data_IF_289131618054
#
_entry.id   IF_289131618054
#
_cell.length_a   1.000
_cell.length_b   1.000
_cell.length_c   1.000
_cell.angle_alpha   90.00
_cell.angle_beta   90.00
_cell.angle_gamma   90.00
#
_symmetry.space_group_name_H-M   'P 1'
#
loop_
_entity.id
_entity.type
_entity.pdbx_description
1 polymer ?
#
# COMPACT_ATOMS: atom_id res chain seq x y z
N UNK A 1 -12.95 0.56 -63.92
CA UNK A 1 -12.59 0.57 -62.48
C UNK A 1 -11.48 -0.96 -61.82
N UNK A 2 -10.33 -0.83 -62.13
CA UNK A 2 -9.58 -1.70 -61.48
C UNK A 2 -9.33 -1.69 -59.63
N UNK A 3 -9.30 -2.53 -59.13
CA UNK A 3 -8.45 -3.19 -58.40
C UNK A 3 -8.36 -4.60 -57.54
N UNK A 4 -7.41 -5.40 -57.87
CA UNK A 4 -7.10 -6.90 -57.31
C UNK A 4 -6.91 -6.87 -55.97
N UNK A 5 -6.88 -8.32 -55.65
CA UNK A 5 -6.18 -9.10 -54.92
C UNK A 5 -5.25 -8.63 -53.87
N UNK A 6 -4.71 -8.55 -52.41
CA UNK A 6 -3.34 -9.14 -51.76
C UNK A 6 -3.99 -10.38 -50.86
N UNK A 7 -3.61 -11.53 -50.78
CA UNK A 7 -3.76 -12.22 -49.53
C UNK A 7 -2.21 -11.94 -48.72
N UNK A 8 -2.85 -12.46 -47.59
CA UNK A 8 -1.81 -12.88 -46.26
C UNK A 8 -1.71 -13.63 -44.93
N UNK A 9 -0.85 -14.61 -44.92
CA UNK A 9 -1.61 -15.74 -44.52
C UNK A 9 -1.83 -15.70 -42.93
N UNK A 10 -2.26 -16.83 -42.49
CA UNK A 10 -2.26 -17.62 -40.95
C UNK A 10 -0.86 -17.55 -40.72
N UNK A 11 -1.06 -16.57 -39.26
CA UNK A 11 0.18 -17.22 -38.42
C UNK A 11 -0.43 -18.14 -37.17
N UNK A 12 0.11 -19.35 -37.50
CA UNK A 12 -0.37 -20.31 -35.78
C UNK A 12 0.88 -20.12 -34.83
N UNK A 13 0.66 -19.42 -34.19
CA UNK A 13 1.15 -19.19 -32.78
C UNK A 13 1.27 -20.25 -31.87
N UNK A 14 2.49 -21.34 -31.96
CA UNK A 14 3.08 -22.04 -31.16
C UNK A 14 3.58 -21.91 -29.63
N UNK A 15 2.50 -21.93 -28.84
CA UNK A 15 3.77 -21.36 -27.72
C UNK A 15 3.72 -22.21 -26.74
N UNK A 16 5.03 -22.78 -26.90
CA UNK A 16 5.89 -23.94 -25.94
C UNK A 16 6.65 -22.50 -24.53
N UNK A 17 5.96 -22.45 -23.47
CA UNK A 17 6.75 -21.46 -22.80
C UNK A 17 5.46 -21.84 -20.93
N UNK A 18 6.41 -22.59 -19.90
CA UNK A 18 5.90 -21.93 -18.91
C UNK A 18 5.01 -20.73 -18.72
N UNK A 19 3.84 -21.16 -17.93
CA UNK A 19 2.94 -20.54 -17.43
C UNK A 19 3.16 -19.84 -15.79
N UNK A 20 4.07 -18.95 -16.00
CA UNK A 20 4.18 -17.70 -15.19
C UNK A 20 3.07 -16.82 -15.10
N UNK A 21 2.81 -16.66 -14.18
CA UNK A 21 1.39 -14.97 -14.20
C UNK A 21 2.58 -14.02 -14.53
N UNK A 22 1.52 -13.28 -15.04
CA UNK A 22 2.16 -11.82 -15.53
C UNK A 22 2.31 -11.22 -14.40
N UNK A 23 3.43 -10.43 -13.66
CA UNK A 23 3.73 -9.89 -13.21
C UNK A 23 2.80 -8.55 -13.02
N UNK A 24 1.43 -8.80 -11.62
CA UNK A 24 0.56 -7.60 -11.90
C UNK A 24 1.11 -6.20 -10.87
N UNK A 25 2.65 -6.19 -10.66
CA UNK A 25 2.75 -4.82 -9.99
C UNK A 25 2.51 -4.78 -8.63
N UNK A 26 3.07 -3.98 -7.73
CA UNK A 26 3.23 -3.40 -6.57
C UNK A 26 1.82 -2.62 -6.43
N UNK A 27 0.40 -2.93 -7.46
CA UNK A 27 -1.12 -2.74 -6.99
C UNK A 27 -1.59 -3.10 -5.79
N UNK A 28 -2.25 -2.91 -4.56
CA UNK A 28 -2.37 -3.11 -3.82
C UNK A 28 -3.92 -4.58 -4.14
N UNK A 29 -3.89 -5.00 -4.99
CA UNK A 29 -5.38 -5.69 -5.86
C UNK A 29 -5.03 -6.99 -6.16
N UNK A 30 -3.06 -7.07 -6.14
CA UNK A 30 -3.23 -7.96 -7.06
C UNK A 30 -3.19 -9.60 -6.38
N UNK A 31 -3.69 -9.50 -5.14
CA UNK A 31 -3.21 -10.94 -3.84
C UNK A 31 -5.18 -11.27 -3.92
N UNK A 32 -5.94 -10.85 -4.35
CA UNK A 32 -7.48 -10.73 -4.17
C UNK A 32 -8.68 -11.00 -5.38
N UNK A 33 -8.96 -12.21 -5.47
CA UNK A 33 -10.41 -12.26 -6.27
C UNK A 33 -10.86 -12.18 -5.81
N UNK A 34 -11.18 -10.76 -6.20
CA UNK A 34 -12.79 -9.63 -5.73
C UNK A 34 -13.82 -9.91 -7.25
N UNK A 35 -14.35 -10.92 -7.24
CA UNK A 35 -15.63 -10.40 -8.05
C UNK A 35 -16.28 -9.26 -7.89
N UNK A 36 -16.34 -8.30 -8.14
CA UNK A 36 -16.70 -6.59 -8.16
C UNK A 36 -18.15 -6.90 -7.71
N UNK A 37 -19.52 -7.21 -7.00
CA UNK A 37 -20.73 -7.27 -6.66
C UNK A 37 -21.13 -5.96 -6.05
N UNK A 38 -20.37 -4.74 -6.03
CA UNK A 38 -20.89 -3.51 -5.48
C UNK A 38 -19.92 -2.68 -5.91
N UNK A 39 -20.38 -1.60 -6.84
CA UNK A 39 -19.89 0.03 -7.29
C UNK A 39 -19.48 0.60 -5.83
N UNK A 40 -19.64 0.27 -4.62
CA UNK A 40 -19.30 1.13 -3.90
C UNK A 40 -17.90 1.54 -3.41
N UNK A 41 -17.53 2.27 -3.79
CA UNK A 41 -15.83 2.76 -3.30
C UNK A 41 -15.63 3.28 -2.10
N UNK A 42 -16.83 3.46 -1.31
CA UNK A 42 -16.69 3.27 -0.12
C UNK A 42 -16.25 2.00 0.68
N UNK A 43 -16.15 1.16 0.62
CA UNK A 43 -15.76 -0.52 0.62
C UNK A 43 -14.42 -0.63 0.24
N UNK A 44 -13.53 -0.36 -0.13
CA UNK A 44 -12.35 -0.35 -1.04
C UNK A 44 -11.49 0.08 0.73
N UNK A 45 -11.01 -0.38 1.58
CA UNK A 45 -10.00 0.37 2.40
C UNK A 45 -8.54 0.70 1.48
N UNK A 46 -8.59 1.90 0.96
CA UNK A 46 -7.82 2.28 -0.46
C UNK A 46 -7.13 3.25 0.76
N UNK A 47 -5.68 3.11 1.36
CA UNK A 47 -4.99 4.14 1.39
C UNK A 47 -5.13 5.32 0.45
N UNK A 48 -5.78 5.28 -0.29
CA UNK A 48 -5.86 6.32 -1.92
C UNK A 48 -6.70 7.58 -1.26
N UNK A 49 -6.18 8.16 -0.92
CA UNK A 49 -6.94 9.26 -0.55
C UNK A 49 -6.88 9.70 0.93
N UNK A 50 -6.35 9.30 1.80
CA UNK A 50 -5.89 9.68 3.25
C UNK A 50 -4.67 10.69 3.43
N UNK A 51 -5.01 12.18 3.56
CA UNK A 51 -4.30 13.03 3.56
C UNK A 51 -3.98 13.65 5.26
N UNK A 52 -2.42 13.26 5.20
CA UNK A 52 -2.25 13.76 7.12
C UNK A 52 -2.36 15.21 7.25
N UNK A 53 -2.69 15.22 8.44
CA UNK A 53 -3.64 16.63 8.99
C UNK A 53 -2.44 17.63 9.28
N UNK A 54 -2.38 18.80 8.51
CA UNK A 54 -1.10 19.52 8.89
C UNK A 54 -1.13 20.26 10.20
N UNK A 55 -2.36 20.11 10.71
CA UNK A 55 -2.64 20.92 12.05
C UNK A 55 -2.53 19.76 13.32
N UNK A 56 -2.28 20.32 14.51
CA UNK A 56 -2.55 19.55 16.00
C UNK A 56 -1.78 18.01 15.89
N UNK A 57 -0.74 18.21 15.20
CA UNK A 57 0.09 16.61 15.13
C UNK A 57 1.69 16.85 15.12
N UNK A 58 1.75 17.97 16.24
CA UNK A 58 3.31 17.87 16.63
C UNK A 58 3.84 16.27 17.15
N UNK A 59 4.91 16.52 17.19
CA UNK A 59 5.67 14.98 17.65
C UNK A 59 7.00 14.94 18.06
N UNK A 60 7.08 14.19 19.07
CA UNK A 60 8.23 14.23 19.86
C UNK A 60 8.99 13.32 19.49
N UNK A 61 9.98 13.40 18.54
CA UNK A 61 10.54 12.55 18.34
C UNK A 61 10.71 10.46 18.27
N UNK A 62 11.40 10.04 19.08
CA UNK A 62 11.47 8.27 19.08
C UNK A 62 10.08 8.56 20.03
N UNK A 63 9.64 7.04 19.24
CA UNK A 63 7.90 6.68 19.69
C UNK A 63 7.08 7.67 19.48
N UNK A 64 7.00 8.77 19.12
CA UNK A 64 5.91 9.81 18.86
C UNK A 64 4.47 9.45 17.85
N UNK A 65 5.27 8.44 16.44
CA UNK A 65 4.50 8.32 15.43
C UNK A 65 3.47 7.45 15.96
N UNK A 66 3.61 6.63 17.41
CA UNK A 66 3.17 5.52 17.78
C UNK A 66 1.64 5.93 18.11
N UNK A 67 0.45 4.90 18.63
CA UNK A 67 -0.44 5.48 19.44
C UNK A 67 0.70 5.61 21.17
N UNK A 68 -0.41 6.38 21.53
CA UNK A 68 -0.01 6.26 23.23
C UNK A 68 0.93 4.94 23.94
N UNK A 69 1.50 5.16 24.51
CA UNK A 69 2.11 4.09 25.16
C UNK A 69 1.44 3.50 26.52
N UNK A 70 1.25 2.63 26.61
CA UNK A 70 0.63 1.63 27.82
C UNK A 70 1.76 1.88 28.94
N UNK A 71 0.90 1.73 29.74
CA UNK A 71 1.60 1.87 31.27
C UNK A 71 3.34 0.16 31.48
N UNK A 72 2.64 -0.95 31.23
CA UNK A 72 3.62 -1.36 30.64
C UNK A 72 4.09 -1.45 29.75
N UNK A 73 4.28 -1.09 28.64
CA UNK A 73 4.92 -0.72 27.45
C UNK A 73 6.07 0.63 28.38
N UNK A 74 5.82 1.00 28.52
CA UNK A 74 6.68 2.45 29.41
C UNK A 74 7.84 1.82 30.72
N UNK A 75 7.17 0.89 31.29
CA UNK A 75 8.04 -0.09 32.04
C UNK A 75 9.26 -0.85 31.54
N UNK A 76 8.67 -1.28 30.17
CA UNK A 76 9.99 -2.00 29.87
C UNK A 76 11.08 -1.49 29.31
N UNK A 77 11.73 -1.56 30.51
CA UNK A 77 13.02 -0.57 30.37
C UNK A 77 14.39 -1.81 30.05
N UNK A 78 15.56 -0.89 29.17
CA UNK A 78 16.85 -1.87 29.27
C UNK A 78 17.71 -1.56 30.33
N UNK A 79 18.95 -2.15 30.99
CA UNK A 79 19.71 -1.64 31.72
C UNK A 79 20.83 -0.15 31.78
N UNK A 80 20.20 0.81 31.13
CA UNK A 80 20.72 1.97 31.32
C UNK A 80 20.16 2.81 32.49
N UNK A 81 20.99 4.31 33.28
CA UNK A 81 20.10 4.88 33.70
C UNK A 81 19.20 6.07 33.48
N UNK A 82 18.03 5.67 33.61
CA UNK A 82 16.71 6.64 33.03
C UNK A 82 17.25 8.05 33.64
N UNK A 83 16.86 9.20 32.69
CA UNK A 83 16.41 10.38 33.27
C UNK A 83 15.30 11.51 32.58
N UNK A 84 14.43 11.82 33.35
CA UNK A 84 13.23 12.68 33.43
C UNK A 84 14.13 13.67 33.18
N UNK A 85 12.98 14.19 32.10
CA UNK A 85 12.92 15.84 31.76
C UNK A 85 11.22 16.53 31.38
N UNK A 86 11.45 17.67 31.56
CA UNK A 86 10.18 18.86 31.28
C UNK A 86 9.96 19.99 30.96
N UNK A 87 9.08 20.44 30.24
CA UNK A 87 9.25 21.87 29.58
C UNK A 87 7.99 22.38 30.19
N UNK A 88 8.06 23.35 30.24
CA UNK A 88 6.31 24.51 30.78
C UNK A 88 5.85 25.29 29.37
N UNK A 89 6.80 25.08 28.17
CA UNK A 89 6.41 25.76 27.24
C UNK A 89 6.03 24.88 26.07
N UNK A 90 5.35 25.27 25.16
CA UNK A 90 4.22 24.64 23.92
C UNK A 90 4.87 24.64 23.09
#
# INVERSE_FOLDING_TARGET
MASSMMSSPAVTTVNRGSMVAPFTGLKSMAGFPVRKTNYDITSIASNTGRVWPPIGKKKFETLSYLPPLTREQLLKEDGWIPCLEFELEL
#
